data_IF_212235322303
#
_entry.id   IF_212235322303
#
_cell.length_a   1.000
_cell.length_b   1.000
_cell.length_c   1.000
_cell.angle_alpha   90.00
_cell.angle_beta   90.00
_cell.angle_gamma   90.00
#
_symmetry.space_group_name_H-M   'P 1'
#
loop_
_entity.id
_entity.type
_entity.pdbx_description
1 polymer ?
#
# COMPACT_ATOMS: atom_id res chain seq x y z
N UNK A 1 -21.74 17.29 11.34
CA UNK A 1 -20.90 17.82 10.58
C UNK A 1 -19.23 17.89 11.14
N UNK A 2 -19.20 17.95 12.63
CA UNK A 2 -17.72 17.34 13.04
C UNK A 2 -17.10 16.03 12.97
N UNK A 3 -18.21 15.18 13.27
CA UNK A 3 -18.13 13.66 13.23
C UNK A 3 -18.44 13.09 11.44
N UNK A 4 -18.25 13.88 10.37
CA UNK A 4 -17.94 13.26 9.24
C UNK A 4 -16.58 13.76 8.76
N UNK A 5 -16.26 14.91 9.36
CA UNK A 5 -14.48 15.39 9.24
C UNK A 5 -13.58 14.64 10.19
N UNK A 6 -14.03 13.65 11.02
CA UNK A 6 -13.39 13.07 11.82
C UNK A 6 -13.19 11.61 11.39
N UNK A 7 -14.51 11.39 10.78
CA UNK A 7 -14.84 9.87 10.14
C UNK A 7 -13.80 9.82 9.36
N UNK A 8 -13.54 11.07 7.94
CA UNK A 8 -12.77 10.93 7.17
C UNK A 8 -11.45 10.74 7.14
N UNK A 9 -10.88 11.91 8.27
CA UNK A 9 -9.70 11.64 8.96
C UNK A 9 -8.86 10.79 9.23
N UNK A 10 -9.83 9.88 9.82
CA UNK A 10 -9.51 8.46 10.15
C UNK A 10 -9.58 7.51 9.24
N UNK A 11 -10.30 7.63 8.44
CA UNK A 11 -10.38 6.96 6.87
C UNK A 11 -9.15 7.10 6.33
N UNK A 12 -8.88 8.61 6.38
CA UNK A 12 -7.35 8.86 5.10
C UNK A 12 -5.85 8.35 5.61
N UNK A 13 -6.09 8.69 7.15
CA UNK A 13 -5.16 8.21 7.63
C UNK A 13 -4.71 6.40 7.94
N UNK A 14 -5.95 5.46 8.04
CA UNK A 14 -6.07 4.11 7.32
C UNK A 14 -5.64 3.79 6.04
N UNK A 15 -6.14 4.62 5.33
CA UNK A 15 -5.65 4.32 3.69
C UNK A 15 -4.47 4.37 3.76
N UNK A 16 -3.63 5.43 3.86
CA UNK A 16 -2.31 5.80 4.48
C UNK A 16 -0.99 4.59 4.65
N UNK A 17 -1.95 4.17 5.56
CA UNK A 17 -0.87 3.13 6.83
C UNK A 17 -1.04 1.92 5.93
N UNK A 18 -2.44 1.78 5.18
CA UNK A 18 -2.77 0.27 4.53
C UNK A 18 -1.40 0.02 3.24
N UNK A 19 -1.73 1.23 2.84
CA UNK A 19 -1.22 1.13 1.72
C UNK A 19 0.49 1.36 1.94
N UNK A 20 1.40 2.05 2.53
CA UNK A 20 2.62 1.92 3.34
C UNK A 20 3.06 0.35 3.63
N UNK A 21 2.03 -0.31 4.05
CA UNK A 21 2.22 -1.66 4.55
C UNK A 21 2.54 -2.89 3.72
N UNK A 22 1.65 -2.65 2.79
CA UNK A 22 1.55 -3.15 1.50
C UNK A 22 3.06 -3.26 0.91
N UNK A 23 3.40 -1.79 0.42
CA UNK A 23 4.45 -1.64 -0.23
C UNK A 23 5.89 -1.95 0.67
N UNK A 24 5.54 -1.66 2.11
CA UNK A 24 6.60 -2.52 2.63
C UNK A 24 6.84 -3.92 2.77
N UNK A 25 5.57 -4.57 2.26
CA UNK A 25 6.04 -6.24 2.66
C UNK A 25 6.21 -6.48 0.99
N UNK A 26 5.49 -6.02 0.38
CA UNK A 26 6.36 -6.44 -1.41
C UNK A 26 8.06 -5.71 -1.66
N UNK A 27 8.19 -4.92 -0.86
CA UNK A 27 9.71 -4.66 -1.31
C UNK A 27 10.60 -5.58 0.28
N UNK A 28 10.46 -5.86 1.15
CA UNK A 28 11.06 -6.24 2.31
C UNK A 28 10.65 -7.94 2.78
N UNK A 29 9.70 -7.93 2.50
CA UNK A 29 9.18 -9.60 2.82
C UNK A 29 9.14 -10.63 1.73
N UNK A 30 9.22 -10.54 0.23
CA UNK A 30 9.75 -11.15 -0.73
C UNK A 30 10.41 -12.64 -0.35
N UNK A 31 10.09 -13.25 -1.27
CA UNK A 31 10.75 -14.63 -1.34
C UNK A 31 12.12 -14.58 -1.72
N UNK A 32 12.91 -14.83 -0.46
CA UNK A 32 14.70 -14.99 -0.50
C UNK A 32 14.71 -15.65 -2.09
N UNK A 33 15.59 -14.91 -3.26
CA UNK A 33 15.97 -15.02 -4.21
C UNK A 33 14.72 -14.93 -5.42
N UNK A 34 13.92 -14.49 -5.43
CA UNK A 34 12.98 -13.52 -6.56
C UNK A 34 13.40 -12.56 -6.42
N UNK A 35 14.04 -12.15 -7.99
CA UNK A 35 14.22 -11.02 -8.70
C UNK A 35 13.28 -9.76 -8.88
N UNK A 36 13.31 -9.09 -9.16
CA UNK A 36 12.02 -8.06 -9.48
C UNK A 36 11.11 -8.35 -10.66
N UNK A 37 11.94 -8.82 -11.81
CA UNK A 37 11.67 -9.19 -13.27
C UNK A 37 10.95 -10.63 -12.96
N UNK A 38 10.77 -11.85 -11.88
CA UNK A 38 9.82 -12.37 -11.75
C UNK A 38 8.78 -12.32 -10.74
N UNK A 39 8.91 -10.97 -10.48
CA UNK A 39 7.51 -10.58 -9.25
C UNK A 39 6.23 -10.63 -10.45
N UNK A 40 4.84 -11.28 -10.29
CA UNK A 40 4.11 -11.07 -10.88
C UNK A 40 3.53 -10.31 -11.18
N UNK A 41 2.87 -9.49 -12.80
CA UNK A 41 2.19 -8.44 -13.47
C UNK A 41 0.77 -7.47 -11.79
N UNK A 42 0.57 -8.66 -11.17
CA UNK A 42 -0.73 -8.74 -9.84
C UNK A 42 -0.08 -7.60 -9.11
N UNK A 43 1.34 -8.23 -8.63
CA UNK A 43 1.93 -7.40 -7.34
C UNK A 43 2.69 -6.23 -7.71
N UNK A 44 3.08 -5.50 -9.02
CA UNK A 44 3.35 -4.93 -9.75
C UNK A 44 2.14 -4.02 -9.78
N UNK A 45 1.19 -3.97 -10.00
CA UNK A 45 0.05 -3.26 -9.67
C UNK A 45 -0.77 -2.94 -8.59
N UNK A 46 -0.49 -3.62 -7.54
CA UNK A 46 -1.11 -3.56 -6.05
C UNK A 46 0.03 -2.39 -5.80
N UNK A 47 1.43 -2.80 -5.87
CA UNK A 47 2.72 -1.82 -5.52
C UNK A 47 2.53 -0.34 -6.22
N UNK A 48 1.62 -0.18 -7.53
CA UNK A 48 1.41 0.68 -8.08
C UNK A 48 0.17 1.58 -7.07
N UNK A 49 -0.81 0.51 -6.59
CA UNK A 49 -1.91 0.84 -5.91
C UNK A 49 -1.96 1.95 -4.53
N UNK A 50 -0.40 0.66 -3.96
CA UNK A 50 -0.16 1.29 -2.62
C UNK A 50 0.68 2.58 -2.95
N UNK A 51 1.16 2.87 -3.69
CA UNK A 51 2.04 4.26 -4.09
C UNK A 51 0.79 5.05 -4.08
N UNK A 52 0.17 4.94 -5.27
CA UNK A 52 -1.09 5.82 -4.98
C UNK A 52 -2.38 6.44 -3.66
N UNK A 53 -1.76 5.29 -3.04
CA UNK A 53 -2.48 5.75 -1.22
C UNK A 53 -1.42 6.40 -0.39
N UNK A 54 -0.62 6.06 -0.76
CA UNK A 54 0.51 6.64 0.35
C UNK A 54 1.02 7.99 -0.12
N UNK A 55 1.26 8.54 -1.83
CA UNK A 55 1.30 9.66 -1.98
C UNK A 55 -0.01 10.74 -1.91
#
# INVERSE_FOLDING_TARGET
MVSYLLGFAVVGLGMMAAGFNVAATIINYRAPGMTWSRVPIFVWSILATAALLTL
#
